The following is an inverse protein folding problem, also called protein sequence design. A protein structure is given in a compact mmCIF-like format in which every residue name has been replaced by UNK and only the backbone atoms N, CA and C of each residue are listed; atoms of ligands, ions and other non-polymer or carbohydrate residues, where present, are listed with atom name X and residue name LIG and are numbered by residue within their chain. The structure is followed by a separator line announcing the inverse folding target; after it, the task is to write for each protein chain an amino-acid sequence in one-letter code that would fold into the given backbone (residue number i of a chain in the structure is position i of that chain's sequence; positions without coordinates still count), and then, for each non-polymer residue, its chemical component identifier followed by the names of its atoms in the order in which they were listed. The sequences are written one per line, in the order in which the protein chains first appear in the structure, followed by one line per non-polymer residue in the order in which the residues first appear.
data_IF_309338664769
#
_entry.id   IF_309338664769
#
_cell.length_a   1.000
_cell.length_b   1.000
_cell.length_c   1.000
_cell.angle_alpha   90.00
_cell.angle_beta   90.00
_cell.angle_gamma   90.00
#
_symmetry.space_group_name_H-M   'P 1'
#
loop_
_entity.id
_entity.type
_entity.pdbx_description
1 polymer ?
#
# COMPACT_ATOMS: atom_id res chain seq x y z
N UNK A 1 79.59 -1.60 -1.25
CA UNK A 1 78.00 -0.75 -1.59
C UNK A 1 77.19 -1.05 -0.79
N UNK A 2 76.51 -0.78 -0.13
CA UNK A 2 75.95 0.67 0.55
C UNK A 2 74.58 -0.18 0.56
N UNK A 3 73.62 -0.57 1.75
CA UNK A 3 73.05 -0.19 2.73
C UNK A 3 71.75 0.04 2.49
N UNK A 4 70.64 -0.29 3.14
CA UNK A 4 70.49 -0.75 4.55
C UNK A 4 69.15 -1.37 4.61
N UNK A 5 68.78 -2.21 5.71
CA UNK A 5 69.49 -2.17 7.39
C UNK A 5 68.04 -1.83 8.12
N UNK A 6 67.71 -2.23 8.72
CA UNK A 6 66.91 -2.62 10.58
C UNK A 6 65.34 -2.50 10.76
N UNK A 7 64.91 -3.44 11.24
CA UNK A 7 65.35 -3.93 12.64
C UNK A 7 64.52 -5.13 13.16
N UNK A 8 65.06 -5.82 14.43
CA UNK A 8 64.39 -7.09 15.17
C UNK A 8 64.62 -5.89 16.93
N UNK A 9 63.22 -5.95 17.77
CA UNK A 9 63.56 -6.33 18.65
C UNK A 9 62.34 -6.57 19.31
N UNK A 10 63.15 -7.47 20.99
CA UNK A 10 62.13 -8.27 21.57
C UNK A 10 61.93 -7.83 22.99
N UNK A 11 61.39 -7.27 23.71
CA UNK A 11 61.02 -7.87 25.36
C UNK A 11 60.48 -6.52 26.18
N UNK A 12 59.29 -7.24 27.13
CA UNK A 12 59.34 -6.65 28.23
C UNK A 12 58.81 -5.00 28.76
N UNK A 13 57.16 -4.65 29.15
CA UNK A 13 57.29 -3.97 30.16
C UNK A 13 56.00 -4.29 30.87
N UNK A 14 55.68 -4.71 31.92
CA UNK A 14 54.55 -4.90 32.68
C UNK A 14 54.34 -3.60 32.72
N UNK A 15 52.19 -3.15 32.52
CA UNK A 15 51.94 -2.69 33.94
C UNK A 15 50.72 -2.58 33.97
N UNK A 16 49.84 -3.35 35.12
CA UNK A 16 48.51 -2.59 36.12
C UNK A 16 47.03 -2.66 35.29
N UNK A 17 46.61 -3.95 35.61
CA UNK A 17 44.99 -3.90 35.44
C UNK A 17 43.69 -2.82 36.53
N UNK A 18 43.63 -2.23 35.40
CA UNK A 18 42.66 -1.30 35.64
C UNK A 18 40.64 -1.78 34.99
N UNK A 19 39.91 -2.40 36.20
CA UNK A 19 38.82 -2.47 35.44
C UNK A 19 38.00 -1.49 34.89
N UNK A 20 37.83 -1.20 33.40
CA UNK A 20 37.14 -0.28 33.12
C UNK A 20 35.39 -0.86 32.66
N UNK A 21 34.50 -0.06 33.86
CA UNK A 21 33.35 -0.69 33.45
C UNK A 21 32.73 0.15 32.57
N UNK A 22 32.08 -0.62 31.25
CA UNK A 22 31.35 -0.42 30.43
C UNK A 22 29.93 0.13 30.47
N UNK A 23 29.61 1.50 30.79
CA UNK A 23 28.86 1.85 30.88
C UNK A 23 28.06 1.92 29.32
N UNK A 24 26.88 0.76 28.75
CA UNK A 24 26.51 1.05 27.62
C UNK A 24 25.52 2.54 27.42
N UNK A 25 25.79 2.90 26.96
CA UNK A 25 24.78 4.62 26.44
C UNK A 25 24.59 4.34 25.20
N UNK A 26 23.66 3.40 25.29
CA UNK A 26 22.49 2.88 24.18
C UNK A 26 22.09 4.84 23.58
N UNK A 27 22.15 5.36 22.37
CA UNK A 27 22.06 6.52 21.95
C UNK A 27 20.25 6.48 21.92
N UNK A 28 19.78 6.77 22.94
CA UNK A 28 17.91 6.97 22.11
C UNK A 28 17.49 8.27 21.64
N UNK A 29 17.25 7.64 20.67
CA UNK A 29 17.02 8.42 19.10
C UNK A 29 15.31 8.79 19.12
N UNK A 30 14.91 9.87 19.98
CA UNK A 30 14.06 9.94 19.83
C UNK A 30 13.36 10.83 18.34
N UNK A 31 11.70 9.79 17.60
CA UNK A 31 11.55 9.88 16.47
C UNK A 31 10.70 11.30 16.49
N UNK A 32 10.47 11.84 15.31
CA UNK A 32 9.79 13.50 15.69
C UNK A 32 8.37 13.10 15.60
N UNK A 33 7.80 13.71 16.74
CA UNK A 33 6.49 14.07 16.95
C UNK A 33 5.26 14.14 15.89
N UNK A 34 4.73 13.66 15.34
CA UNK A 34 3.41 13.97 14.54
C UNK A 34 2.64 14.42 15.43
N UNK A 35 1.83 15.39 15.26
CA UNK A 35 0.75 15.91 15.57
C UNK A 35 -0.62 15.80 14.62
N UNK A 36 -1.42 15.15 14.70
CA UNK A 36 -2.53 15.13 13.21
C UNK A 36 -3.53 14.41 14.24
N UNK A 37 -4.49 15.25 14.92
CA UNK A 37 -5.82 15.12 15.14
C UNK A 37 -6.50 14.23 13.93
N UNK A 38 -7.26 13.14 14.62
CA UNK A 38 -8.40 12.81 13.66
C UNK A 38 -9.05 11.87 14.44
N UNK A 39 -10.55 13.40 15.18
CA UNK A 39 -11.06 12.78 15.70
C UNK A 39 -12.12 11.52 15.18
N UNK A 40 -12.18 10.09 15.96
CA UNK A 40 -12.96 9.27 15.65
C UNK A 40 -14.31 9.45 15.88
N UNK A 41 -15.25 9.28 15.28
CA UNK A 41 -16.50 9.63 15.23
C UNK A 41 -17.25 8.35 14.58
N UNK A 42 -17.87 7.54 15.09
CA UNK A 42 -18.85 6.35 14.30
C UNK A 42 -18.41 5.49 13.58
N UNK A 43 -17.36 4.16 14.12
CA UNK A 43 -17.29 3.09 13.46
C UNK A 43 -18.51 2.03 13.20
N UNK A 44 -19.44 2.10 13.72
CA UNK A 44 -20.56 0.99 14.28
C UNK A 44 -20.79 0.14 12.36
N UNK A 45 -21.40 0.91 11.69
CA UNK A 45 -22.49 0.30 10.47
C UNK A 45 -21.20 -0.09 9.54
N UNK A 46 -20.37 0.25 9.29
CA UNK A 46 -19.46 0.01 7.88
C UNK A 46 -18.71 -1.24 8.62
N UNK A 47 -18.34 -1.54 9.63
CA UNK A 47 -17.82 -2.83 10.71
C UNK A 47 -18.77 -4.15 10.62
N UNK A 48 -19.89 -4.01 10.27
CA UNK A 48 -20.70 -4.53 10.38
C UNK A 48 -20.66 -5.45 9.08
N UNK A 49 -21.05 -4.39 8.02
CA UNK A 49 -21.21 -4.62 6.54
C UNK A 49 -19.40 -5.93 6.88
N UNK A 50 -18.52 -5.38 7.16
CA UNK A 50 -17.48 -5.77 7.28
C UNK A 50 -16.95 -7.10 8.07
N UNK A 51 -17.86 -7.23 9.03
CA UNK A 51 -17.49 -8.04 9.97
C UNK A 51 -18.88 -9.44 8.98
N UNK A 52 -20.03 -8.74 8.55
CA UNK A 52 -21.10 -9.82 8.00
C UNK A 52 -19.91 -10.27 6.56
N UNK A 53 -19.56 -9.61 5.55
CA UNK A 53 -18.30 -10.09 4.68
C UNK A 53 -17.27 -11.06 5.33
N UNK A 54 -17.09 -10.82 7.08
CA UNK A 54 -15.66 -12.20 7.12
C UNK A 54 -16.56 -12.68 8.03
N UNK A 55 -18.25 -13.03 7.85
CA UNK A 55 -18.73 -14.50 8.67
C UNK A 55 -18.33 -15.52 7.77
N UNK A 56 -18.18 -15.28 6.73
CA UNK A 56 -18.04 -16.71 5.71
C UNK A 56 -16.41 -16.51 5.03
N UNK A 57 -16.28 -17.85 4.70
CA UNK A 57 -15.09 -18.05 3.95
C UNK A 57 -15.29 -17.84 2.09
N UNK A 58 -14.87 -16.45 1.48
CA UNK A 58 -15.27 -16.30 0.52
C UNK A 58 -13.82 -15.89 -0.33
N UNK A 59 -13.93 -15.90 -2.09
CA UNK A 59 -13.14 -15.44 -3.25
C UNK A 59 -13.59 -14.84 -4.07
N UNK A 60 -12.31 -14.16 -4.96
CA UNK A 60 -13.11 -13.37 -6.09
C UNK A 60 -11.77 -13.69 -7.25
N UNK A 61 -11.95 -13.99 -8.38
CA UNK A 61 -11.32 -13.85 -9.17
C UNK A 61 -10.91 -12.45 -9.84
N UNK A 62 -10.16 -11.89 -9.69
CA UNK A 62 -9.45 -10.56 -10.14
C UNK A 62 -8.84 -10.48 -11.82
N UNK A 63 -10.53 -10.71 -12.26
CA UNK A 63 -10.30 -10.43 -14.09
C UNK A 63 -9.88 -9.37 -14.31
N UNK A 64 -9.04 -7.99 -13.73
CA UNK A 64 -9.13 -6.94 -14.19
C UNK A 64 -7.10 -7.04 -13.44
N UNK A 65 -6.45 -7.95 -13.48
CA UNK A 65 -5.36 -7.95 -13.11
C UNK A 65 -4.71 -8.92 -14.61
N UNK A 66 -3.24 -8.42 -14.90
CA UNK A 66 -2.30 -8.65 -15.83
C UNK A 66 -1.02 -8.87 -15.21
N UNK A 67 -0.37 -9.74 -16.02
CA UNK A 67 0.99 -10.33 -15.22
C UNK A 67 2.20 -10.33 -16.56
N UNK A 68 3.21 -10.00 -15.57
CA UNK A 68 4.56 -9.95 -16.63
C UNK A 68 5.51 -11.00 -15.85
N UNK A 69 5.81 -11.75 -16.64
CA UNK A 69 7.09 -12.62 -15.90
C UNK A 69 8.50 -12.32 -16.27
N UNK A 70 9.95 -11.70 -15.59
CA UNK A 70 10.70 -11.48 -15.39
C UNK A 70 11.82 -12.71 -14.98
N UNK A 71 12.55 -13.35 -15.70
CA UNK A 71 13.15 -14.68 -15.56
C UNK A 71 14.76 -13.79 -15.87
N UNK A 72 15.69 -14.36 -15.03
CA UNK A 72 17.30 -14.37 -15.08
C UNK A 72 18.18 -13.46 -14.31
N UNK A 73 19.64 -13.81 -14.33
CA UNK A 73 20.68 -13.60 -13.19
C UNK A 73 20.43 -12.35 -12.38
N UNK A 74 20.16 -11.32 -13.36
CA UNK A 74 19.99 -9.93 -13.25
C UNK A 74 18.78 -9.26 -12.68
N UNK A 75 17.39 -10.20 -12.71
CA UNK A 75 15.91 -9.59 -12.67
C UNK A 75 16.17 -9.16 -10.53
N UNK A 76 16.36 -9.70 -10.12
CA UNK A 76 16.56 -8.79 -8.29
C UNK A 76 17.11 -7.44 -8.38
N UNK A 77 18.39 -7.31 -8.96
CA UNK A 77 18.84 -6.14 -9.43
C UNK A 77 18.53 -5.29 -9.60
N UNK A 78 17.83 -5.99 -10.96
CA UNK A 78 16.96 -4.89 -11.78
C UNK A 78 15.84 -4.20 -11.75
N UNK A 79 14.57 -5.52 -10.65
CA UNK A 79 13.51 -4.82 -9.89
C UNK A 79 13.94 -3.55 -8.78
N UNK A 80 15.27 -4.30 -7.90
CA UNK A 80 15.48 -3.37 -7.08
C UNK A 80 15.55 -1.44 -7.35
N UNK A 81 15.87 -1.57 -8.32
CA UNK A 81 16.35 -0.17 -8.63
C UNK A 81 15.01 0.63 -9.33
N UNK A 82 13.86 -0.32 -9.04
CA UNK A 82 12.66 0.06 -10.22
C UNK A 82 11.23 0.28 -9.25
N UNK A 83 11.18 -0.72 -8.34
CA UNK A 83 10.19 -0.39 -7.68
C UNK A 83 10.39 0.22 -6.56
N UNK A 84 9.37 0.23 -5.55
CA UNK A 84 9.58 1.68 -3.97
C UNK A 84 9.82 0.69 -3.19
N UNK A 85 9.41 -0.68 -2.80
CA UNK A 85 9.67 -2.18 -2.39
C UNK A 85 11.04 -2.59 -2.35
N UNK A 86 11.37 -3.10 -1.01
CA UNK A 86 12.84 -3.81 -0.93
C UNK A 86 12.48 -5.32 -1.49
N UNK A 87 12.91 -5.44 -2.72
CA UNK A 87 12.89 -7.02 -3.61
C UNK A 87 13.59 -8.24 -2.49
N UNK A 88 14.78 -7.39 -1.82
CA UNK A 88 15.23 -8.59 -0.91
C UNK A 88 14.73 -9.52 0.11
N UNK A 89 13.06 -9.07 0.58
CA UNK A 89 11.76 -9.86 1.25
C UNK A 89 11.78 -11.04 0.45
N UNK A 90 11.80 -11.24 -0.73
CA UNK A 90 11.11 -12.07 -1.76
C UNK A 90 12.84 -12.93 -2.20
N UNK A 91 13.60 -12.12 -2.32
CA UNK A 91 14.39 -12.79 -2.98
C UNK A 91 14.82 -14.03 -2.96
N UNK A 92 14.64 -14.50 -1.87
CA UNK A 92 15.27 -16.06 -1.48
C UNK A 92 13.77 -16.71 -1.28
N UNK A 93 12.71 -16.28 -1.93
CA UNK A 93 11.17 -16.92 -1.53
C UNK A 93 10.57 -16.46 -0.74
N UNK A 94 9.39 -16.78 -0.83
CA UNK A 94 8.09 -16.43 0.38
C UNK A 94 7.24 -15.67 -0.31
N UNK A 95 6.54 -14.76 0.56
CA UNK A 95 5.19 -13.95 0.26
C UNK A 95 5.76 -12.92 -0.37
N UNK A 96 5.09 -12.74 -1.67
CA UNK A 96 4.26 -11.25 -2.37
C UNK A 96 4.51 -10.21 -1.92
N UNK A 97 5.36 -9.21 -2.20
CA UNK A 97 4.96 -7.55 -1.69
C UNK A 97 4.49 -7.09 -2.56
N UNK A 98 3.74 -6.12 -1.88
CA UNK A 98 2.98 -4.52 -2.72
C UNK A 98 4.03 -3.81 -2.89
N UNK A 99 4.31 -2.65 -3.90
CA UNK A 99 5.08 -1.87 -4.49
C UNK A 99 4.26 -0.86 -5.45
N UNK A 100 5.42 -0.01 -6.08
CA UNK A 100 4.63 0.72 -6.88
C UNK A 100 5.82 1.14 -8.15
N UNK A 101 5.86 1.03 -9.35
CA UNK A 101 6.87 1.47 -9.92
C UNK A 101 6.89 3.20 -10.29
N UNK A 102 7.21 4.23 -10.24
CA UNK A 102 7.74 5.73 -10.00
C UNK A 102 7.95 5.87 -11.77
N UNK A 103 7.79 7.71 -11.97
CA UNK A 103 8.24 8.16 -13.29
C UNK A 103 9.79 8.82 -12.71
N UNK A 104 10.68 9.13 -13.30
CA UNK A 104 11.92 10.12 -12.63
C UNK A 104 11.40 11.44 -11.58
N UNK A 105 10.29 11.83 -11.96
CA UNK A 105 9.36 12.81 -11.54
C UNK A 105 8.76 12.46 -9.64
N UNK A 106 9.00 10.84 -9.66
CA UNK A 106 8.06 10.22 -8.26
C UNK A 106 6.70 10.28 -8.30
N UNK A 107 6.45 10.07 -9.30
CA UNK A 107 4.52 9.90 -9.62
C UNK A 107 4.73 8.37 -10.25
N UNK A 108 3.23 7.77 -9.35
CA UNK A 108 3.35 6.73 -9.88
C UNK A 108 2.94 5.88 -11.04
N UNK A 109 3.37 5.63 -11.71
CA UNK A 109 3.16 4.52 -12.86
C UNK A 109 1.94 2.88 -13.03
N UNK A 110 2.23 2.83 -11.84
CA UNK A 110 1.75 1.24 -11.74
C UNK A 110 2.02 1.07 -10.44
N UNK A 111 0.87 0.30 -9.85
CA UNK A 111 0.81 -0.32 -8.94
C UNK A 111 0.89 -1.90 -9.02
N UNK A 112 1.33 -2.70 -8.09
CA UNK A 112 2.02 -3.55 -8.48
C UNK A 112 2.47 -4.99 -7.37
N UNK A 113 1.81 -5.89 -7.36
CA UNK A 113 2.58 -7.35 -6.31
C UNK A 113 3.23 -8.05 -7.33
N UNK A 114 4.42 -8.09 -6.58
CA UNK A 114 5.73 -9.34 -7.45
C UNK A 114 5.91 -10.15 -5.93
N UNK A 115 5.79 -11.74 -6.85
CA UNK A 115 5.69 -12.60 -6.34
C UNK A 115 7.36 -13.21 -6.75
N UNK A 116 7.62 -14.47 -5.93
CA UNK A 116 8.79 -15.23 -6.33
C UNK A 116 8.67 -16.43 -7.04
N UNK A 117 9.35 -16.66 -7.88
CA UNK A 117 8.95 -17.78 -8.63
C UNK A 117 9.78 -18.70 -9.45
N UNK A 118 10.84 -19.35 -8.65
CA UNK A 118 11.25 -20.52 -8.70
C UNK A 118 11.70 -21.60 -8.45
N UNK A 119 11.11 -22.40 -9.17
CA UNK A 119 10.50 -24.01 -8.73
C UNK A 119 11.69 -25.23 -8.88
N UNK A 120 12.97 -25.08 -8.24
CA UNK A 120 14.11 -25.55 -7.81
C UNK A 120 15.07 -25.32 -8.79
N UNK A 121 15.97 -26.28 -8.43
CA UNK A 121 17.76 -26.87 -9.19
C UNK A 121 17.42 -26.37 -10.59
N UNK A 122 16.36 -26.51 -11.43
CA UNK A 122 16.21 -26.52 -12.73
C UNK A 122 16.32 -24.69 -13.13
N UNK A 123 15.76 -23.82 -12.10
CA UNK A 123 15.37 -22.24 -12.03
C UNK A 123 16.88 -21.99 -11.68
N UNK A 124 18.49 -22.00 -12.14
CA UNK A 124 19.59 -21.32 -11.81
C UNK A 124 19.04 -19.72 -11.26
N UNK A 125 18.26 -19.17 -11.51
CA UNK A 125 18.79 -17.86 -12.02
C UNK A 125 16.98 -17.22 -10.59
N UNK A 126 16.59 -16.37 -9.88
CA UNK A 126 15.85 -15.84 -9.87
C UNK A 126 14.47 -15.65 -10.79
N UNK A 127 13.10 -15.94 -10.95
CA UNK A 127 12.22 -15.26 -11.52
C UNK A 127 10.89 -15.00 -10.82
N UNK A 128 10.37 -13.70 -10.96
CA UNK A 128 9.34 -12.93 -10.16
C UNK A 128 8.07 -13.06 -11.47
N UNK A 129 7.30 -13.38 -10.68
CA UNK A 129 5.69 -12.41 -11.49
C UNK A 129 5.56 -11.43 -10.93
N UNK A 130 5.09 -10.27 -11.86
CA UNK A 130 4.80 -8.99 -11.41
C UNK A 130 3.32 -9.30 -11.95
N UNK A 131 2.03 -8.65 -10.52
CA UNK A 131 0.70 -8.34 -10.98
C UNK A 131 0.10 -7.14 -10.89
N UNK A 132 0.00 -6.46 -11.84
CA UNK A 132 -0.67 -5.09 -11.87
C UNK A 132 -1.81 -5.04 -12.77
N UNK A 133 -2.41 -3.78 -13.04
CA UNK A 133 -3.45 -3.73 -13.71
C UNK A 133 -3.47 -4.04 -15.26
N UNK A 134 -4.61 -4.97 -15.62
CA UNK A 134 -4.67 -5.70 -16.98
C UNK A 134 -4.25 -4.22 -17.83
N UNK A 135 -5.15 -3.09 -17.70
CA UNK A 135 -5.14 -2.18 -18.71
C UNK A 135 -3.84 -1.34 -18.93
N UNK A 136 -2.74 -1.53 -18.08
CA UNK A 136 -1.10 -1.35 -18.09
C UNK A 136 -0.24 -2.24 -18.58
N UNK A 137 -0.80 -3.17 -18.94
CA UNK A 137 0.18 -4.47 -19.84
C UNK A 137 1.39 -3.87 -20.32
N UNK A 138 0.75 -3.94 -21.82
CA UNK A 138 1.35 -2.84 -22.53
C UNK A 138 2.83 -1.99 -22.79
N UNK A 139 1.72 -0.88 -21.41
CA UNK A 139 2.54 0.29 -21.32
C UNK A 139 3.93 0.02 -20.33
N UNK A 140 3.74 -1.16 -19.03
CA UNK A 140 4.46 -1.28 -18.48
C UNK A 140 5.55 -2.37 -19.16
N UNK A 141 5.23 -3.32 -19.38
CA UNK A 141 6.00 -4.40 -20.65
C UNK A 141 7.06 -3.10 -21.50
N UNK A 142 6.49 -1.66 -21.75
CA UNK A 142 7.24 -1.01 -22.86
C UNK A 142 8.32 -0.20 -21.92
N UNK A 143 7.64 0.25 -20.22
CA UNK A 143 8.32 0.71 -19.37
C UNK A 143 9.76 -0.13 -19.11
N UNK A 144 9.78 -1.47 -18.39
CA UNK A 144 10.69 -2.12 -18.11
C UNK A 144 11.79 -2.59 -18.97
N UNK A 145 11.21 -2.65 -20.34
CA UNK A 145 12.04 -2.90 -21.49
C UNK A 145 13.12 -1.92 -21.87
N UNK A 146 12.48 -0.61 -21.86
CA UNK A 146 13.46 0.77 -21.78
C UNK A 146 14.68 0.50 -20.72
N UNK A 147 14.45 -0.16 -19.47
CA UNK A 147 15.86 0.13 -19.03
C UNK A 147 16.16 -1.18 -18.64
N UNK A 148 15.80 -2.42 -19.60
CA UNK A 148 16.44 -3.19 -19.70
C UNK A 148 17.92 -3.66 -20.15
N UNK A 149 18.29 -2.30 -20.41
CA UNK A 149 19.73 -2.34 -21.02
C UNK A 149 20.72 -2.92 -20.57
N UNK A 150 21.56 -3.91 -21.44
CA UNK A 150 22.47 -5.16 -20.91
C UNK A 150 22.00 -5.87 -19.71
N UNK A 151 20.77 -6.11 -18.87
CA UNK A 151 20.49 -6.44 -18.08
C UNK A 151 20.28 -7.93 -18.55
N UNK A 152 20.88 -8.78 -18.40
CA UNK A 152 20.79 -10.54 -18.22
C UNK A 152 19.22 -10.93 -17.97
N UNK A 153 18.25 -10.63 -18.34
CA UNK A 153 16.86 -11.07 -17.93
C UNK A 153 15.76 -10.99 -19.27
N UNK A 154 14.89 -11.98 -19.24
CA UNK A 154 13.77 -12.42 -20.06
C UNK A 154 12.76 -10.89 -19.33
N UNK A 155 11.74 -10.61 -19.75
CA UNK A 155 10.55 -10.12 -19.51
C UNK A 155 9.25 -10.28 -21.10
N UNK A 156 8.09 -11.06 -20.70
CA UNK A 156 7.02 -11.87 -20.94
C UNK A 156 5.60 -11.38 -20.68
N UNK A 157 5.13 -11.51 -21.37
CA UNK A 157 3.48 -11.40 -20.74
C UNK A 157 3.01 -12.33 -20.57
N UNK A 158 2.49 -12.51 -19.59
CA UNK A 158 2.03 -14.18 -18.98
C UNK A 158 0.29 -14.25 -17.85
N UNK A 159 0.29 -12.93 -18.89
CA UNK A 159 -1.64 -12.76 -18.57
C UNK A 159 -2.54 -13.73 -18.35
N UNK A 160 -2.27 -14.50 -20.18
CA UNK A 160 -3.01 -15.67 -20.49
C UNK A 160 -2.40 -17.05 -19.37
N UNK A 161 -1.44 -17.03 -18.97
CA UNK A 161 -0.86 -17.83 -18.13
C UNK A 161 -1.69 -18.32 -16.72
N UNK A 162 -1.81 -16.77 -16.19
CA UNK A 162 -1.76 -16.79 -14.44
C UNK A 162 -3.28 -15.95 -14.21
N UNK A 163 -3.75 -16.27 -12.94
CA UNK A 163 -5.08 -15.65 -12.63
C UNK A 163 -4.71 -15.77 -11.22
N UNK A 164 -5.37 -13.73 -10.75
CA UNK A 164 -5.26 -13.59 -9.36
C UNK A 164 -6.51 -13.42 -8.83
N UNK A 165 -6.53 -14.20 -7.21
CA UNK A 165 -7.68 -14.24 -6.52
C UNK A 165 -7.46 -13.75 -5.22
N UNK A 166 -8.40 -12.64 -4.83
CA UNK A 166 -8.30 -12.95 -3.17
C UNK A 166 -9.39 -13.48 -2.58
N UNK A 167 -8.94 -13.96 -1.56
CA UNK A 167 -9.05 -15.02 -0.01
C UNK A 167 -9.53 -14.36 0.88
N UNK A 168 -10.60 -14.79 1.53
CA UNK A 168 -11.01 -13.81 2.76
C UNK A 168 -11.66 -14.35 3.52
N UNK A 169 -11.85 -13.85 4.85
CA UNK A 169 -12.72 -14.83 5.80
C UNK A 169 -12.55 -15.17 7.17
N UNK A 170 -13.11 -16.14 7.53
CA UNK A 170 -12.67 -16.89 9.32
C UNK A 170 -11.79 -18.03 9.18
N UNK A 171 -11.58 -18.66 8.09
CA UNK A 171 -10.39 -19.24 8.22
C UNK A 171 -9.50 -19.17 6.90
N UNK A 172 -9.25 -18.20 6.18
CA UNK A 172 -8.51 -17.89 4.79
C UNK A 172 -7.15 -17.39 5.61
N UNK A 173 -7.07 -17.50 6.56
CA UNK A 173 -5.44 -17.43 7.20
C UNK A 173 -4.99 -18.17 7.56
N UNK A 174 -5.76 -19.23 8.02
CA UNK A 174 -5.30 -20.78 8.08
C UNK A 174 -5.07 -21.58 7.25
N UNK A 175 -5.04 -21.16 6.23
CA UNK A 175 -4.86 -21.79 4.58
C UNK A 175 -3.55 -20.86 4.61
N UNK A 176 -2.96 -19.93 4.94
CA UNK A 176 -1.87 -19.39 4.63
C UNK A 176 -0.99 -19.57 5.95
N UNK A 177 -0.66 -20.82 6.56
CA UNK A 177 0.15 -20.98 7.25
C UNK A 177 1.67 -20.13 7.66
N UNK A 178 1.43 -19.44 9.10
CA UNK A 178 2.56 -19.27 9.67
C UNK A 178 4.17 -20.86 9.08
N UNK A 179 4.85 -20.28 8.65
CA UNK A 179 6.06 -20.78 7.97
C UNK A 179 6.89 -20.88 9.23
N UNK A 180 7.04 -22.25 9.64
CA UNK A 180 8.06 -23.36 10.65
C UNK A 180 8.68 -23.46 9.46
N UNK A 181 10.45 -23.57 9.53
CA UNK A 181 11.37 -24.39 8.61
C UNK A 181 11.06 -25.66 9.52
N UNK A 182 10.24 -26.98 9.20
CA UNK A 182 10.62 -27.90 9.78
C UNK A 182 11.14 -28.86 8.90
N UNK A 183 12.75 -28.20 8.74
CA UNK A 183 13.17 -29.55 7.22
C UNK A 183 13.56 -30.71 8.29
N UNK A 184 12.67 -31.82 8.65
CA UNK A 184 12.58 -33.07 8.57
C UNK A 184 13.38 -33.70 7.66
N UNK A 185 14.57 -33.98 7.89
CA UNK A 185 15.74 -33.70 6.68
C UNK A 185 16.56 -32.79 5.97
N UNK A 186 16.50 -31.50 5.93
CA UNK A 186 17.19 -30.74 5.36
C UNK A 186 18.22 -29.48 6.57
N UNK A 187 18.56 -30.26 7.13
CA UNK A 187 19.82 -29.87 8.04
C UNK A 187 21.01 -29.75 6.86
N UNK A 188 21.17 -28.20 6.20
CA UNK A 188 22.26 -27.94 5.83
C UNK A 188 21.93 -28.23 3.64
N UNK A 189 20.80 -27.80 2.80
CA UNK A 189 20.97 -27.51 1.58
C UNK A 189 20.35 -25.92 2.06
N UNK A 190 21.55 -25.11 1.00
CA UNK A 190 20.84 -24.08 0.80
C UNK A 190 20.06 -24.30 -0.59
N UNK A 191 18.94 -23.15 -0.10
CA UNK A 191 17.81 -22.99 -1.10
C UNK A 191 18.20 -21.73 -1.96
N UNK A 192 17.78 -22.43 -3.13
CA UNK A 192 18.70 -21.28 -4.56
C UNK A 192 17.41 -20.02 -4.43
N UNK A 193 18.26 -18.72 -4.93
CA UNK A 193 17.60 -17.67 -4.57
C UNK A 193 16.45 -17.98 -5.71
N UNK A 194 15.44 -16.77 -5.02
CA UNK A 194 13.94 -16.64 -6.15
C UNK A 194 13.14 -17.94 -5.12
N UNK A 195 13.66 -19.34 -4.77
CA UNK A 195 12.82 -20.17 -4.57
C UNK A 195 11.43 -20.12 -4.00
N UNK A 196 10.11 -20.88 -4.87
CA UNK A 196 8.97 -20.96 -4.21
C UNK A 196 9.52 -21.35 -3.32
N UNK A 197 8.62 -21.20 -1.87
CA UNK A 197 8.48 -22.20 -0.65
C UNK A 197 7.69 -23.16 -0.74
N UNK A 198 8.28 -24.48 -1.18
CA UNK A 198 7.49 -25.86 -0.63
C UNK A 198 6.60 -25.83 0.75
N UNK A 199 5.59 -24.74 0.23
CA UNK A 199 4.42 -24.91 1.23
C UNK A 199 3.94 -26.15 0.91
N UNK A 200 3.30 -26.69 2.46
CA UNK A 200 2.61 -28.13 2.22
C UNK A 200 1.11 -27.42 1.70
N UNK A 201 0.99 -26.86 1.31
CA UNK A 201 -0.60 -26.45 0.94
C UNK A 201 -1.09 -25.44 -0.45
N UNK A 202 -2.47 -25.55 -1.14
CA UNK A 202 -3.02 -24.62 -2.07
C UNK A 202 -2.68 -24.04 -3.01
N UNK A 203 -1.49 -23.17 -2.84
CA UNK A 203 -0.64 -22.26 -3.88
C UNK A 203 0.36 -22.36 -3.66
N UNK A 204 1.34 -22.12 -4.93
CA UNK A 204 2.76 -21.87 -5.25
C UNK A 204 2.84 -20.75 -4.60
N UNK A 205 2.02 -19.61 -5.34
CA UNK A 205 2.78 -18.02 -5.37
C UNK A 205 1.40 -17.36 -4.62
N UNK A 206 1.64 -16.61 -3.76
CA UNK A 206 0.78 -15.56 -3.15
C UNK A 206 0.96 -15.06 -1.75
N UNK A 207 0.26 -14.32 -1.13
CA UNK A 207 0.97 -13.77 0.45
C UNK A 207 -0.17 -13.43 1.12
N UNK A 208 -0.06 -13.56 2.48
CA UNK A 208 -0.85 -12.23 2.94
C UNK A 208 -1.09 -11.07 2.53
N UNK A 209 -2.30 -10.71 2.43
CA UNK A 209 -2.24 -9.46 1.58
C UNK A 209 -2.00 -8.19 2.57
N UNK A 210 -0.45 -7.28 2.30
CA UNK A 210 0.13 -6.64 2.81
C UNK A 210 -0.30 -5.42 3.46
N UNK A 211 -1.40 -5.09 2.37
CA UNK A 211 -2.00 -3.51 2.32
C UNK A 211 -3.02 -3.81 3.61
N UNK A 212 -3.48 -4.54 4.13
CA UNK A 212 -4.35 -4.97 5.20
C UNK A 212 -4.90 -5.95 5.81
N UNK A 213 -4.43 -6.63 6.77
CA UNK A 213 -4.47 -8.14 7.18
C UNK A 213 -5.96 -8.78 6.78
N UNK A 214 -7.30 -7.53 7.06
CA UNK A 214 -8.37 -8.31 6.54
C UNK A 214 -8.79 -8.41 5.54
N UNK A 215 -8.08 -7.91 4.46
CA UNK A 215 -7.90 -8.22 2.69
C UNK A 215 -7.85 -9.90 2.71
N UNK A 216 -7.36 -10.26 3.71
CA UNK A 216 -7.16 -11.63 3.97
C UNK A 216 -5.91 -12.20 2.79
N UNK A 217 -5.69 -13.08 1.66
CA UNK A 217 -5.25 -13.44 0.89
C UNK A 217 -4.84 -13.04 -0.45
N UNK A 218 -4.01 -12.80 -0.83
CA UNK A 218 -4.03 -12.38 -2.54
C UNK A 218 -2.99 -14.15 -3.24
N UNK A 219 -3.82 -14.24 -4.32
CA UNK A 219 -3.27 -15.67 -4.59
C UNK A 219 -3.23 -15.66 -5.96
N UNK A 220 -2.17 -16.00 -6.72
CA UNK A 220 -1.64 -16.42 -7.59
C UNK A 220 -1.32 -17.93 -8.09
N UNK A 221 -2.41 -18.45 -8.99
CA UNK A 221 -2.59 -19.45 -9.88
C UNK A 221 -1.67 -19.82 -11.27
N UNK A 222 -1.26 -20.76 -11.42
CA UNK A 222 -1.11 -21.02 -13.04
C UNK A 222 -1.99 -21.87 -13.59
N UNK A 223 -2.75 -21.59 -15.05
CA UNK A 223 -3.40 -22.35 -15.70
C UNK A 223 -5.15 -21.98 -15.93
N UNK A 224 -5.82 -22.76 -16.20
CA UNK A 224 -6.96 -22.33 -16.41
C UNK A 224 -7.80 -22.29 -15.18
N UNK A 225 -7.53 -22.37 -13.88
CA UNK A 225 -7.63 -21.25 -12.75
C UNK A 225 -9.13 -22.33 -12.42
N UNK A 226 -8.54 -23.39 -11.77
CA UNK A 226 -9.71 -23.93 -10.28
C UNK A 226 -8.85 -24.02 -9.48
N UNK A 227 -9.54 -22.85 -8.57
CA UNK A 227 -8.72 -22.80 -7.22
C UNK A 227 -8.90 -23.82 -6.10
N UNK A 228 -7.63 -24.39 -5.75
CA UNK A 228 -8.01 -25.27 -4.97
C UNK A 228 -7.90 -25.43 -3.79
N UNK A 229 -9.05 -24.59 -3.17
CA UNK A 229 -10.15 -23.79 -2.08
C UNK A 229 -10.73 -25.14 -1.51
N UNK A 230 -11.12 -25.29 -0.30
CA UNK A 230 -12.14 -26.14 -0.04
C UNK A 230 -13.69 -25.95 -0.25
N UNK A 231 -14.55 -27.10 -0.05
CA UNK A 231 -15.73 -26.67 -0.59
C UNK A 231 -17.02 -25.55 -0.24
N UNK A 232 -16.29 -24.84 1.23
CA UNK A 232 -16.44 -24.43 1.97
C UNK A 232 -16.76 -22.92 1.28
N UNK A 233 -15.49 -22.57 0.56
CA UNK A 233 -15.17 -21.22 0.19
C UNK A 233 -16.35 -21.32 -0.95
N UNK A 234 -16.82 -20.10 -0.72
CA UNK A 234 -17.76 -19.62 -2.02
C UNK A 234 -17.64 -18.44 -2.92
N UNK A 235 -16.91 -18.72 -4.04
CA UNK A 235 -16.89 -17.89 -5.28
C UNK A 235 -18.30 -16.42 -5.11
N UNK A 236 -17.40 -15.30 -5.47
CA UNK A 236 -17.80 -13.87 -5.35
C UNK A 236 -17.39 -13.46 -6.74
N UNK A 237 -18.18 -12.09 -6.46
CA UNK A 237 -17.99 -11.05 -8.33
C UNK A 237 -16.44 -10.54 -7.54
N UNK A 238 -16.17 -9.78 -8.56
CA UNK A 238 -15.12 -9.05 -8.56
C UNK A 238 -15.13 -7.44 -7.96
N UNK A 239 -16.78 -7.73 -8.35
CA UNK A 239 -17.55 -6.02 -7.31
C UNK A 239 -17.71 -6.24 -6.16
N UNK A 240 -17.36 -7.54 -5.55
CA UNK A 240 -17.63 -7.09 -4.31
C UNK A 240 -16.35 -7.25 -3.58
N UNK A 241 -15.20 -7.66 -3.81
CA UNK A 241 -13.92 -7.88 -4.28
C UNK A 241 -13.68 -5.77 -3.78
N UNK A 242 -14.16 -5.79 -4.93
CA UNK A 242 -14.08 -4.01 -5.02
C UNK A 242 -15.14 -2.89 -4.25
N UNK A 243 -15.95 -3.77 -3.90
CA UNK A 243 -16.38 -3.28 -2.60
C UNK A 243 -15.42 -3.05 -1.56
N UNK A 244 -15.25 -4.06 -0.98
CA UNK A 244 -14.41 -4.68 0.06
C UNK A 244 -13.06 -3.61 -0.01
N UNK A 245 -12.18 -3.22 -0.98
CA UNK A 245 -11.26 -2.81 -0.34
C UNK A 245 -11.66 -1.11 -0.58
N UNK A 246 -12.79 -0.89 -1.10
CA UNK A 246 -13.87 0.64 -1.27
C UNK A 246 -13.68 0.51 0.53
N UNK A 247 -14.04 -0.35 1.31
CA UNK A 247 -14.67 0.05 2.35
C UNK A 247 -13.47 -0.12 3.24
N UNK A 248 -12.43 -0.92 2.97
CA UNK A 248 -10.96 -0.29 3.59
C UNK A 248 -9.91 0.66 3.53
N UNK A 249 -10.76 1.49 2.44
CA UNK A 249 -9.72 2.54 1.94
C UNK A 249 -8.84 2.15 1.19
N UNK A 250 -8.58 1.42 0.46
CA UNK A 250 -7.57 0.36 -0.41
C UNK A 250 -7.42 0.62 -1.75
N UNK A 251 -6.91 1.81 -2.09
CA UNK A 251 -6.74 2.30 -3.81
C UNK A 251 -5.58 0.80 -4.08
N UNK A 252 -6.29 0.50 -5.40
CA UNK A 252 -6.01 -0.45 -6.52
C UNK A 252 -6.41 -0.07 -7.97
N UNK A 253 -5.34 -0.48 -8.44
CA UNK A 253 -5.17 -0.05 -10.45
C UNK A 253 -5.60 1.35 -10.71
N UNK A 254 -5.56 1.76 -12.09
CA UNK A 254 -5.85 2.63 -12.99
C UNK A 254 -6.43 3.74 -12.89
N UNK A 255 -7.89 3.38 -11.57
CA UNK A 255 -8.69 4.52 -11.20
C UNK A 255 -8.46 4.79 -10.01
N UNK A 256 -7.58 4.46 -9.25
CA UNK A 256 -7.22 5.20 -7.75
C UNK A 256 -5.88 5.28 -8.04
N UNK A 257 -4.89 4.56 -8.67
CA UNK A 257 -3.38 5.51 -9.31
C UNK A 257 -3.37 6.04 -10.58
N UNK A 258 -3.66 7.44 -10.63
CA UNK A 258 -3.77 7.74 -12.24
C UNK A 258 -2.08 8.43 -12.73
N UNK A 259 -2.08 7.18 -13.40
CA UNK A 259 -0.45 6.94 -13.97
C UNK A 259 0.10 8.17 -14.33
N UNK A 260 1.25 8.40 -13.63
CA UNK A 260 1.94 9.85 -14.15
C UNK A 260 1.78 11.01 -13.34
N UNK A 261 0.66 11.05 -12.26
CA UNK A 261 0.17 12.11 -11.28
C UNK A 261 -0.07 11.66 -9.84
N UNK A 262 -0.19 10.92 -9.54
CA UNK A 262 -0.82 10.40 -8.36
C UNK A 262 0.79 9.88 -7.47
N UNK A 263 0.90 10.35 -6.51
CA UNK A 263 1.98 11.18 -5.47
C UNK A 263 1.96 9.47 -4.21
N UNK A 264 2.95 8.69 -4.28
CA UNK A 264 2.92 7.67 -3.29
C UNK A 264 2.24 7.93 -1.87
N UNK A 265 2.73 9.31 -1.13
CA UNK A 265 2.25 9.13 -0.01
C UNK A 265 0.82 9.79 0.24
N UNK A 266 0.29 10.74 -0.94
CA UNK A 266 -1.03 10.62 -1.31
C UNK A 266 -1.76 9.57 -1.67
N UNK A 267 -1.40 8.61 -1.71
CA UNK A 267 -2.18 7.35 -2.63
C UNK A 267 -1.27 5.92 -1.30
N UNK A 268 -1.49 6.39 -0.03
CA UNK A 268 -1.50 6.08 1.03
C UNK A 268 -0.33 4.53 1.13
N UNK A 269 0.75 4.61 0.04
CA UNK A 269 1.83 3.61 0.05
C UNK A 269 2.28 3.67 1.29
N UNK A 270 2.67 4.86 1.74
CA UNK A 270 3.32 4.44 3.72
C UNK A 270 2.36 3.69 4.38
N UNK A 271 1.73 3.56 4.13
CA UNK A 271 0.45 2.70 5.34
C UNK A 271 -0.15 1.39 4.50
N UNK A 272 0.12 1.48 3.47
CA UNK A 272 -0.31 0.35 2.50
C UNK A 272 1.39 -1.37 1.97
N UNK A 273 2.05 -0.63 2.88
CA UNK A 273 3.36 -1.06 3.13
C UNK A 273 3.95 -1.16 1.69
N UNK A 274 3.80 -0.22 0.77
CA UNK A 274 3.88 0.14 -0.75
C UNK A 274 5.41 0.49 -0.78
N UNK A 275 6.16 1.28 -0.02
CA UNK A 275 7.49 1.94 -0.30
C UNK A 275 8.21 1.02 1.14
N UNK A 276 9.28 0.94 0.85
CA UNK A 276 10.32 0.88 1.90
C UNK A 276 11.34 2.16 2.36
N UNK A 277 11.10 3.07 3.29
CA UNK A 277 11.77 4.08 3.25
C UNK A 277 13.49 3.63 3.91
N UNK A 278 14.04 2.29 4.07
CA UNK A 278 15.07 1.73 4.40
C UNK A 278 16.12 1.65 2.82
N UNK A 279 15.51 1.01 2.39
CA UNK A 279 16.12 0.10 0.90
C UNK A 279 16.90 1.65 -0.25
N UNK A 280 17.96 1.06 -0.48
CA UNK A 280 19.00 1.65 -1.28
C UNK A 280 18.19 2.49 -2.86
N UNK A 281 18.61 3.38 -3.57
CA UNK A 281 18.32 4.07 -4.31
C UNK A 281 17.33 3.19 -5.22
N UNK A 282 16.20 4.28 -5.80
CA UNK A 282 15.44 3.92 -6.94
C UNK A 282 14.84 4.69 -7.65
N UNK A 283 13.94 4.62 -8.84
CA UNK A 283 13.91 5.41 -9.82
C UNK A 283 12.60 6.19 -9.12
N UNK A 284 13.09 7.67 -9.31
CA UNK A 284 11.95 8.81 -8.63
C UNK A 284 12.04 8.41 -7.32
N UNK A 285 13.11 8.23 -6.62
CA UNK A 285 12.59 8.17 -4.95
C UNK A 285 12.84 9.81 -4.54
N UNK A 286 13.15 10.36 -4.81
CA UNK A 286 14.07 11.94 -4.07
C UNK A 286 12.60 13.15 -3.48
N UNK A 287 11.39 12.76 -4.47
CA UNK A 287 10.52 13.54 -3.95
C UNK A 287 9.37 12.41 -2.67
N UNK A 288 9.86 11.35 -3.21
CA UNK A 288 8.72 10.45 -2.07
C UNK A 288 9.63 10.67 -0.97
N UNK A 289 10.96 10.29 -0.69
CA UNK A 289 11.54 10.63 0.84
C UNK A 289 11.65 12.20 1.21
N UNK A 290 11.91 13.18 -0.11
CA UNK A 290 11.81 14.54 0.65
C UNK A 290 10.15 14.81 2.05
N UNK A 291 9.20 14.02 0.46
CA UNK A 291 8.17 14.27 1.39
C UNK A 291 7.96 13.78 2.28
N UNK A 292 8.23 12.65 2.88
CA UNK A 292 8.37 11.34 4.06
C UNK A 292 9.19 12.54 5.03
N UNK A 293 10.30 13.02 5.12
CA UNK A 293 11.46 13.42 5.99
C UNK A 293 10.40 14.92 6.35
N UNK A 294 10.05 15.94 5.14
CA UNK A 294 9.38 16.78 5.73
C UNK A 294 7.98 16.77 6.39
N UNK A 295 7.25 15.40 6.13
CA UNK A 295 6.13 15.10 7.27
C UNK A 295 4.82 15.65 6.40
N UNK A 296 4.99 16.18 5.78
CA UNK A 296 3.79 17.01 5.25
C UNK A 296 3.05 16.46 3.93
N UNK A 297 2.08 15.50 4.32
CA UNK A 297 0.68 14.75 3.46
C UNK A 297 0.04 15.40 4.21
N UNK A 298 -0.79 16.30 2.49
CA UNK A 298 -2.16 17.46 3.22
C UNK A 298 -3.05 16.36 2.92
N UNK A 299 -3.55 15.89 1.68
CA UNK A 299 -4.05 14.81 0.67
C UNK A 299 -4.13 13.69 1.07
N UNK A 300 -4.82 12.60 1.21
CA UNK A 300 -4.74 11.10 0.87
C UNK A 300 -6.33 10.78 0.26
N UNK A 301 -5.88 9.20 0.02
CA UNK A 301 -7.15 8.83 -0.74
C UNK A 301 -7.92 7.97 0.29
N UNK A 302 -8.72 8.62 0.56
CA UNK A 302 -10.26 7.83 1.48
C UNK A 302 -11.53 7.17 1.03
N UNK A 303 -11.95 6.63 1.16
CA UNK A 303 -13.44 5.92 1.78
C UNK A 303 -14.42 7.18 1.23
N UNK A 304 -15.34 7.14 0.44
CA UNK A 304 -16.31 8.08 0.27
C UNK A 304 -17.71 7.17 -0.19
N UNK A 305 -19.22 7.86 0.40
CA UNK A 305 -20.22 7.71 0.20
C UNK A 305 -20.85 8.54 -0.76
N UNK A 306 -21.22 8.31 -2.00
CA UNK A 306 -22.06 9.35 -2.93
C UNK A 306 -23.29 9.41 -2.02
N UNK A 307 -24.64 10.42 -2.59
CA UNK A 307 -25.91 10.13 -1.74
C UNK A 307 -26.45 11.58 -2.50
N UNK A 308 -27.79 11.52 -2.29
CA UNK A 308 -28.90 12.31 -3.15
C UNK A 308 -29.05 13.59 -2.55
N UNK A 309 -29.00 14.94 -2.94
CA UNK A 309 -29.30 16.06 -1.82
C UNK A 309 -30.69 16.39 -1.28
N UNK A 310 -31.52 15.28 -1.26
CA UNK A 310 -32.84 14.86 -0.80
C UNK A 310 -32.39 14.33 0.57
N UNK A 311 -31.13 13.49 0.71
CA UNK A 311 -30.86 12.64 1.82
C UNK A 311 -29.85 13.13 2.70
N UNK A 312 -30.59 12.40 4.22
CA UNK A 312 -29.32 12.95 5.39
C UNK A 312 -28.18 12.69 5.23
N UNK A 313 -27.06 13.64 5.44
CA UNK A 313 -25.87 13.31 5.32
C UNK A 313 -25.29 11.67 6.16
N UNK A 314 -24.53 10.79 5.56
CA UNK A 314 -24.38 9.42 5.68
C UNK A 314 -23.91 9.73 7.18
N UNK A 315 -23.69 9.16 8.23
CA UNK A 315 -23.25 9.12 9.44
C UNK A 315 -21.94 7.84 9.46
N UNK A 316 -22.50 7.30 8.62
CA UNK A 316 -21.57 5.91 8.49
C UNK A 316 -21.49 5.33 7.42
N UNK A 317 -20.64 4.73 6.42
CA UNK A 317 -20.49 4.44 5.28
C UNK A 317 -21.45 3.07 4.62
N UNK A 318 -22.71 2.96 4.12
CA UNK A 318 -23.05 1.75 3.56
C UNK A 318 -23.29 1.55 2.26
N UNK A 319 -23.16 0.55 1.96
CA UNK A 319 -23.53 -0.09 0.43
C UNK A 319 -24.63 -0.37 0.32
N UNK A 320 -25.07 0.28 -1.05
CA UNK A 320 -26.76 0.44 -1.20
C UNK A 320 -26.57 -0.12 -2.93
N UNK A 321 -26.44 -1.71 -3.38
CA UNK A 321 -26.38 -2.13 -4.27
C UNK A 321 -27.43 -1.69 -5.33
N UNK A 322 -29.04 -1.46 -4.91
CA UNK A 322 -29.64 -0.67 -6.00
C UNK A 322 -29.58 0.56 -6.39
N UNK A 323 -28.35 1.42 -6.01
CA UNK A 323 -28.25 2.50 -6.06
C UNK A 323 -27.98 2.72 -7.85
N UNK A 324 -28.78 3.38 -8.60
CA UNK A 324 -28.54 3.34 -10.27
C UNK A 324 -28.19 4.60 -10.33
N UNK A 325 -27.63 5.54 -9.53
CA UNK A 325 -27.57 7.17 -10.25
C UNK A 325 -25.93 6.88 -10.83
N UNK A 326 -25.67 7.30 -11.97
CA UNK A 326 -24.29 7.45 -12.41
C UNK A 326 -23.11 8.21 -11.36
N UNK A 327 -22.43 7.09 -10.84
CA UNK A 327 -21.02 7.77 -10.24
C UNK A 327 -20.65 8.79 -11.40
N UNK A 328 -19.90 9.70 -10.23
CA UNK A 328 -18.71 10.49 -10.72
C UNK A 328 -16.93 9.62 -11.81
N UNK A 329 -16.98 10.17 -12.79
CA UNK A 329 -15.59 9.25 -13.50
C UNK A 329 -14.80 9.58 -12.37
N UNK A 330 -13.51 8.72 -12.79
CA UNK A 330 -12.46 9.01 -12.23
C UNK A 330 -11.39 10.18 -12.76
N UNK A 331 -10.78 10.84 -11.65
CA UNK A 331 -10.13 12.10 -11.86
C UNK A 331 -11.39 13.72 -11.82
N UNK A 332 -12.35 13.55 -12.00
CA UNK A 332 -13.38 14.79 -11.61
C UNK A 332 -13.21 14.98 -10.27
N UNK A 333 -13.36 16.36 -10.27
CA UNK A 333 -13.19 16.93 -9.14
C UNK A 333 -14.43 16.76 -8.19
N UNK A 334 -14.45 17.33 -6.60
CA UNK A 334 -14.85 17.71 -5.80
C UNK A 334 -14.61 18.64 -5.30
N UNK A 335 -16.12 19.59 -5.24
CA UNK A 335 -16.03 20.84 -4.55
C UNK A 335 -16.55 20.97 -3.62
N UNK A 336 -16.23 21.94 -2.84
CA UNK A 336 -17.72 22.72 -1.60
C UNK A 336 -19.07 23.18 -2.68
N UNK A 337 -20.14 22.53 -2.04
CA UNK A 337 -21.34 23.15 -2.28
C UNK A 337 -21.51 24.65 -2.10
N UNK A 338 -22.13 25.83 -2.75
CA UNK A 338 -22.28 26.92 -2.65
C UNK A 338 -20.96 28.10 -2.86
N UNK A 339 -19.69 27.00 -2.66
CA UNK A 339 -18.37 27.66 -2.62
C UNK A 339 -18.12 28.50 -3.94
N UNK A 340 -17.16 29.76 -4.21
CA UNK A 340 -17.23 30.78 -4.80
C UNK A 340 -16.75 30.31 -6.03
N UNK A 341 -17.58 31.05 -6.61
CA UNK A 341 -17.55 31.14 -8.31
C UNK A 341 -15.71 31.21 -8.75
N UNK A 342 -15.84 30.80 -9.70
CA UNK A 342 -14.22 31.18 -10.30
C UNK A 342 -14.44 33.07 -10.44
N UNK A 343 -13.74 33.73 -10.27
CA UNK A 343 -14.43 35.21 -10.47
C UNK A 343 -13.62 35.42 -12.13
N UNK A 344 -12.39 34.58 -12.71
CA UNK A 344 -11.80 34.99 -14.25
C UNK A 344 -11.45 33.39 -15.10
N UNK A 345 -11.87 33.68 -16.21
CA UNK A 345 -11.50 32.50 -17.26
C UNK A 345 -9.52 32.80 -17.79
N UNK A 346 -9.46 31.88 -16.26
CA UNK A 346 -7.77 31.58 -16.05
C UNK A 346 -7.53 30.64 -16.50
N UNK A 347 -6.85 29.03 -16.59
CA UNK A 347 -6.77 27.90 -16.28
C UNK A 347 -7.16 27.33 -15.50
N UNK A 348 -7.91 26.40 -16.05
CA UNK A 348 -8.81 25.50 -14.85
C UNK A 348 -7.76 24.74 -13.83
N UNK A 349 -7.63 25.86 -12.83
CA UNK A 349 -8.03 25.18 -11.65
C UNK A 349 -9.29 25.90 -10.85
N UNK A 350 -10.11 24.48 -10.80
CA UNK A 350 -11.42 24.58 -9.77
C UNK A 350 -10.84 25.56 -8.87
N UNK A 351 -11.96 26.66 -8.54
CA UNK A 351 -11.73 27.30 -7.63
C UNK A 351 -11.96 26.80 -6.39
N UNK A 352 -12.01 26.38 -5.49
CA UNK A 352 -12.79 25.45 -4.41
C UNK A 352 -12.85 24.17 -4.77
N UNK A 353 -11.86 23.26 -5.47
CA UNK A 353 -11.69 21.84 -5.81
C UNK A 353 -10.86 21.35 -4.23
N UNK A 354 -11.73 20.48 -3.26
CA UNK A 354 -11.15 19.88 -2.35
C UNK A 354 -10.21 18.65 -2.13
N UNK A 355 -11.06 17.82 -3.54
CA UNK A 355 -10.17 16.19 -3.92
C UNK A 355 -10.69 16.31 -5.29
N UNK A 356 -10.69 15.05 -5.21
CA UNK A 356 -10.83 14.33 -6.91
C UNK A 356 -11.20 12.77 -6.43
N UNK A 357 -12.63 12.16 -7.33
CA UNK A 357 -12.77 10.73 -7.30
C UNK A 357 -11.59 10.09 -7.74
N UNK A 358 -11.70 8.65 -7.52
CA UNK A 358 -11.00 7.95 -8.23
C UNK A 358 -12.45 6.81 -8.58
N UNK A 359 -12.01 5.77 -7.99
CA UNK A 359 -13.01 4.81 -8.34
C UNK A 359 -14.34 4.31 -7.60
N UNK A 360 -14.82 4.10 -8.21
CA UNK A 360 -16.33 4.05 -7.38
C UNK A 360 -17.04 2.73 -7.96
N UNK A 361 -18.37 2.48 -7.06
CA UNK A 361 -19.13 1.14 -7.49
C UNK A 361 -20.47 1.19 -6.28
N UNK A 362 -21.40 1.05 -7.12
CA UNK A 362 -23.13 1.25 -6.22
C UNK A 362 -22.52 2.93 -5.99
N UNK A 363 -23.08 3.15 -4.85
CA UNK A 363 -23.01 4.15 -4.15
C UNK A 363 -21.39 4.65 -3.08
N UNK A 364 -20.77 3.63 -2.92
CA UNK A 364 -19.72 3.91 -2.50
C UNK A 364 -18.12 4.00 -3.40
N UNK A 365 -17.13 4.88 -2.79
CA UNK A 365 -16.10 4.57 -3.95
C UNK A 365 -14.26 5.45 -2.78
N UNK A 366 -13.49 5.51 -3.62
CA UNK A 366 -12.70 6.10 -3.14
C UNK A 366 -12.58 7.52 -3.54
N UNK A 367 -11.68 7.98 -3.27
CA UNK A 367 -11.42 9.61 -3.46
C UNK A 367 -9.87 10.36 -2.64
N UNK A 368 -9.64 10.61 -3.93
CA UNK A 368 -7.79 11.72 -3.42
C UNK A 368 -8.35 12.95 -2.42
N UNK A 369 -8.23 13.14 -1.16
CA UNK A 369 -9.14 14.34 -0.54
C UNK A 369 -8.04 14.85 0.34
N UNK A 370 -8.20 16.51 0.09
CA UNK A 370 -7.45 16.90 1.52
C UNK A 370 -7.84 16.84 2.64
N UNK A 371 -7.23 16.33 3.96
CA UNK A 371 -7.20 15.98 5.69
C UNK A 371 -7.94 17.04 6.07
N UNK A 372 -7.78 17.87 5.49
CA UNK A 372 -8.70 19.39 6.37
C UNK A 372 -10.16 19.38 6.15
N UNK A 373 -10.32 18.83 4.85
CA UNK A 373 -11.82 18.74 4.67
C UNK A 373 -12.90 17.51 5.13
N UNK A 374 -11.64 16.73 5.17
CA UNK A 374 -12.14 14.91 5.83
C UNK A 374 -12.17 15.07 7.31
N UNK A 375 -11.51 15.71 8.20
CA UNK A 375 -11.80 16.14 9.19
C UNK A 375 -13.31 17.01 9.32
N UNK A 376 -12.89 18.06 8.76
CA UNK A 376 -14.10 19.10 9.04
C UNK A 376 -15.42 18.00 8.97
N UNK A 377 -15.60 17.38 7.31
CA UNK A 377 -16.78 16.47 7.67
C UNK A 377 -16.82 16.00 8.53
N UNK A 378 -15.97 14.67 9.31
CA UNK A 378 -16.26 14.39 10.16
C UNK A 378 -16.32 14.86 11.39
N UNK A 379 -16.13 15.77 11.76
CA UNK A 379 -15.79 16.92 12.96
C UNK A 379 -17.46 17.29 12.90
N UNK A 380 -17.73 17.74 11.95
CA UNK A 380 -19.07 18.70 11.75
C UNK A 380 -20.71 18.22 11.94
N UNK A 381 -20.48 16.67 12.36
CA UNK A 381 -21.44 15.82 13.24
C UNK A 381 -21.42 16.81 14.88
N UNK A 382 -20.61 17.18 15.04
CA UNK A 382 -20.71 18.53 16.01
C UNK A 382 -21.31 20.12 15.82
N UNK A 383 -22.61 20.29 16.78
CA UNK A 383 -23.03 21.71 16.41
C UNK A 383 -21.59 22.45 16.41
N UNK A 384 -21.51 23.37 15.36
CA UNK A 384 -20.88 24.70 15.34
C UNK A 384 -21.30 25.38 16.49
N UNK A 385 -20.58 26.58 17.77
CA UNK A 385 -20.71 26.95 18.26
C UNK A 385 -21.48 28.26 17.84
N UNK A 386 -21.32 28.48 16.35
CA UNK A 386 -22.21 29.56 15.59
C UNK A 386 -23.47 29.15 14.45
N UNK A 387 -24.01 27.32 14.72
CA UNK A 387 -24.95 27.00 14.28
C UNK A 387 -24.74 26.96 12.47
N UNK A 388 -23.90 27.10 12.48
CA UNK A 388 -23.77 26.55 10.79
C UNK A 388 -23.44 25.27 10.22
N UNK A 389 -23.91 24.23 9.62
CA UNK A 389 -23.87 23.26 9.30
C UNK A 389 -22.48 23.20 8.23
N UNK A 390 -22.04 22.00 8.56
CA UNK A 390 -20.79 21.67 7.76
C UNK A 390 -21.05 21.94 6.25
N UNK A 391 -20.05 22.72 5.24
CA UNK A 391 -20.24 22.75 3.97
C UNK A 391 -20.23 21.36 2.97
N UNK A 392 -21.33 21.29 2.74
CA UNK A 392 -21.51 19.84 1.77
C UNK A 392 -20.44 19.54 0.84
N UNK A 393 -20.15 18.75 0.68
CA UNK A 393 -18.87 18.36 -0.80
C UNK A 393 -19.93 17.82 -1.75
N UNK A 394 -19.35 18.12 -3.21
CA UNK A 394 -20.42 18.06 -4.23
C UNK A 394 -19.26 17.62 -4.99
N UNK A 395 -19.81 16.01 -6.19
CA UNK A 395 -19.31 16.08 -7.46
C UNK A 395 -19.56 16.70 -8.39
N UNK A 396 -18.99 16.28 -9.80
CA UNK A 396 -19.60 16.93 -11.12
C UNK A 396 -21.04 16.79 -11.51
N UNK A 397 -20.95 15.23 -11.08
CA UNK A 397 -22.43 14.55 -11.69
C UNK A 397 -23.78 15.42 -10.67
N UNK A 398 -23.33 16.28 -9.36
CA UNK A 398 -24.12 17.06 -8.35
C UNK A 398 -24.59 16.06 -7.04
N UNK A 399 -23.96 14.78 -7.38
CA UNK A 399 -24.15 13.82 -6.27
C UNK A 399 -23.47 14.59 -5.05
N UNK A 400 -23.79 14.08 -3.90
CA UNK A 400 -22.92 14.87 -2.57
C UNK A 400 -22.59 13.62 -1.97
N UNK A 401 -21.30 14.18 -1.72
CA UNK A 401 -20.11 13.49 -1.57
C UNK A 401 -19.79 13.09 0.40
N UNK A 402 -19.71 12.40 0.72
CA UNK A 402 -19.39 12.10 2.51
C UNK A 402 -17.75 11.58 2.42
N UNK A 403 -17.15 12.10 2.93
CA UNK A 403 -15.56 11.31 3.32
C UNK A 403 -15.49 10.62 4.70
N UNK A 404 -14.74 9.44 4.92
CA UNK A 404 -14.83 9.05 5.87
C UNK A 404 -12.88 8.16 5.92
N UNK A 405 -12.78 8.28 7.54
CA UNK A 405 -11.37 8.09 7.41
C UNK A 405 -10.89 6.52 7.85
N UNK A 406 -10.23 5.96 7.54
CA UNK A 406 -9.88 4.04 7.93
C UNK A 406 -9.35 4.16 8.77
N UNK A 407 -10.05 2.89 9.73
CA UNK A 407 -9.78 2.93 11.56
C UNK A 407 -8.53 2.33 11.63
N UNK A 408 -7.54 2.04 10.27
CA UNK A 408 -6.52 0.96 10.52
C UNK A 408 -5.31 2.55 10.44
N UNK A 409 -5.63 3.62 10.07
CA UNK A 409 -4.32 4.73 9.52
C UNK A 409 -4.49 4.76 11.19
N UNK A 410 -2.67 5.14 11.12
CA UNK A 410 -2.31 5.50 13.16
C UNK A 410 -2.88 6.75 13.80
N UNK A 411 -3.81 6.10 14.49
CA UNK A 411 -4.54 7.17 15.37
C UNK A 411 -3.03 8.07 15.94
N UNK A 412 -3.63 9.98 16.05
CA UNK A 412 -2.32 10.24 16.75
C UNK A 412 -2.38 9.78 18.11
N UNK A 413 -1.42 9.73 19.07
CA UNK A 413 -1.03 8.93 20.07
C UNK A 413 -1.44 10.42 20.99
N UNK A 414 -2.16 10.46 21.71
CA UNK A 414 -2.43 11.60 23.27
C UNK A 414 -1.83 12.46 23.37
N UNK A 415 -2.09 14.03 23.30
CA UNK A 415 -1.15 15.01 23.16
C UNK A 415 -0.66 14.48 25.19
N UNK A 416 0.67 14.38 25.21
CA UNK A 416 0.83 14.52 26.47
C UNK A 416 0.75 15.84 27.32
N UNK A 417 -0.17 15.53 28.06
CA UNK A 417 -0.42 17.20 29.09
C UNK A 417 1.26 17.61 29.05
N UNK A 418 0.95 19.20 29.15
CA UNK A 418 2.17 20.32 29.77
C UNK A 418 2.35 19.86 30.58
N UNK A 419 3.75 19.68 31.23
CA UNK A 419 3.91 19.87 32.74
C UNK A 419 3.57 21.09 33.09
N UNK A 420 2.82 21.47 34.13
CA UNK A 420 2.38 22.61 34.55
C UNK A 420 4.10 23.83 34.95
N UNK A 421 4.24 24.87 34.67
CA UNK A 421 5.08 25.42 34.43
C UNK A 421 5.32 25.93 36.03
N UNK A 422 6.06 25.11 36.51
CA UNK A 422 6.63 25.27 37.92
C UNK A 422 6.68 27.63 38.13
N UNK A 423 5.72 28.14 38.25
CA UNK A 423 5.74 29.44 39.11
C UNK A 423 6.55 29.13 40.19
N UNK A 424 7.62 29.05 40.58
CA UNK A 424 8.53 29.79 41.64
C UNK A 424 8.95 30.91 41.73
N UNK A 425 8.18 32.21 42.36
CA UNK A 425 8.46 33.29 42.88
C UNK A 425 9.25 33.15 43.98
N UNK A 426 10.22 33.68 44.44
CA UNK A 426 11.17 33.66 45.25
C UNK A 426 12.82 34.12 44.56
#
# INVERSE_FOLDING_TARGET
MITSSFSRCLRERQSRVIPLLLVSRSPKLTLPRQKHAVCTLSTSSYRDYLRNSNSADQFACLSNRGFLQLDGPDAAKFLQGLVTNQISKVERGGDGIFCAFLSAQGRILYDAFIYPKNKGDSFPHPCYIIEHDARHTSAMLAHLKRYKLRAKLSISDESARYRAYQVWGPTASLLWGNYVPTVSGAAGKHMPIGSVLPKERFCDMGCKDPRHPELGLRVVVEGDGLMPLPSSFTETSLDEYTVRRILYGIPEGADDFFSGVSLPLESNLDLLSGVDFRKGCYLGQELTIRTYHTGVTRKRIVPVQFYQDSDNPPSSIHVERSFSNPLPLPNTDITINGGPEPVRPARRRAAGGVGKVCSGIYNVGLALMRLENVTMNIEGNKPSEHGDAPASLVSETGLKVRPFAPDWWPQAVEPLHRPLRDTTSS
#
